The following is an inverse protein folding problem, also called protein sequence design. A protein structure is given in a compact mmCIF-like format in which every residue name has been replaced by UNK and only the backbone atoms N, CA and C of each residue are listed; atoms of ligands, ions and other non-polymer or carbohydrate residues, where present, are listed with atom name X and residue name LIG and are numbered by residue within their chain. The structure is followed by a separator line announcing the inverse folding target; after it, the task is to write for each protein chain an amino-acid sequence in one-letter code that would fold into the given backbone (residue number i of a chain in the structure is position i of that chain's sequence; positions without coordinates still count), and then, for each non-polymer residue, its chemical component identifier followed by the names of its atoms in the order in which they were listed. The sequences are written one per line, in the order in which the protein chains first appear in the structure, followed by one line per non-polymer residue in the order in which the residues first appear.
data_IF_402286393488
#
_entry.id   IF_402286393488
#
_cell.length_a   1.000
_cell.length_b   1.000
_cell.length_c   1.000
_cell.angle_alpha   90.00
_cell.angle_beta   90.00
_cell.angle_gamma   90.00
#
_symmetry.space_group_name_H-M   'P 1'
#
loop_
_entity.id
_entity.type
_entity.pdbx_description
1 polymer ?
#
# COMPACT_ATOMS: atom_id res chain seq x y z
N UNK A 1 -3.23 -21.46 15.64
CA UNK A 1 -3.64 -20.64 16.71
C UNK A 1 -4.16 -19.36 15.99
N UNK A 2 -4.51 -19.23 15.15
CA UNK A 2 -4.45 -18.48 13.82
C UNK A 2 -6.42 -17.74 13.79
N UNK A 3 -7.14 -18.60 14.72
CA UNK A 3 -8.51 -18.40 14.23
C UNK A 3 -9.27 -16.91 15.06
N UNK A 4 -8.29 -16.37 15.93
CA UNK A 4 -8.05 -15.06 16.39
C UNK A 4 -8.48 -13.19 15.87
N UNK A 5 -7.17 -13.69 14.63
CA UNK A 5 -6.95 -12.67 13.79
C UNK A 5 -7.82 -12.14 12.74
N UNK A 6 -8.60 -12.88 12.55
CA UNK A 6 -9.69 -12.61 11.22
C UNK A 6 -10.78 -11.75 11.34
N UNK A 7 -10.84 -11.49 12.82
CA UNK A 7 -12.58 -10.56 13.05
C UNK A 7 -12.17 -8.72 13.24
N UNK A 8 -11.10 -8.63 13.09
CA UNK A 8 -10.53 -7.00 13.50
C UNK A 8 -10.13 -6.11 12.49
N UNK A 9 -9.65 -6.51 11.66
CA UNK A 9 -8.66 -5.79 10.74
C UNK A 9 -9.21 -4.75 10.09
N UNK A 10 -10.79 -4.56 9.89
CA UNK A 10 -11.53 -3.09 9.52
C UNK A 10 -12.07 -2.68 10.78
N UNK A 11 -11.79 -3.00 11.95
CA UNK A 11 -11.95 -2.37 13.01
C UNK A 11 -10.66 -1.29 13.92
N UNK A 12 -9.77 -1.70 12.63
CA UNK A 12 -8.93 -0.68 13.24
C UNK A 12 -8.83 0.53 12.47
N UNK A 13 -8.94 1.32 13.47
CA UNK A 13 -9.54 3.11 13.19
C UNK A 13 -8.41 3.72 12.95
N UNK A 14 -7.24 3.68 13.62
CA UNK A 14 -6.25 4.30 13.22
C UNK A 14 -5.41 3.85 12.08
N UNK A 15 -5.94 2.58 11.47
CA UNK A 15 -5.56 2.34 10.41
C UNK A 15 -6.50 2.64 9.07
N UNK A 16 -7.84 2.66 9.55
CA UNK A 16 -8.68 2.78 8.13
C UNK A 16 -8.21 4.45 7.96
N UNK A 17 -7.99 5.33 8.90
CA UNK A 17 -7.82 6.59 8.75
C UNK A 17 -6.77 7.01 7.83
N UNK A 18 -5.47 6.01 8.78
CA UNK A 18 -3.95 6.74 7.82
C UNK A 18 -4.20 6.30 6.22
N UNK A 19 -5.16 4.86 5.83
CA UNK A 19 -5.50 4.43 4.45
C UNK A 19 -6.20 5.81 4.12
N UNK A 20 -7.33 6.25 4.42
CA UNK A 20 -7.63 7.22 4.01
C UNK A 20 -7.17 8.63 3.43
N UNK A 21 -6.47 9.17 4.92
CA UNK A 21 -5.19 10.10 4.20
C UNK A 21 -4.36 9.98 3.20
N UNK A 22 -3.88 8.78 2.97
CA UNK A 22 -2.86 8.29 2.02
C UNK A 22 -3.18 8.35 0.70
N UNK A 23 -4.51 7.41 0.41
CA UNK A 23 -4.92 6.99 -0.75
C UNK A 23 -6.19 7.84 -1.33
N UNK A 24 -6.85 8.61 -0.44
CA UNK A 24 -8.15 8.89 -1.16
C UNK A 24 -8.14 11.05 -0.82
N UNK A 25 -7.27 11.12 0.32
CA UNK A 25 -6.97 12.35 1.25
C UNK A 25 -7.41 13.53 0.25
N UNK A 26 -8.65 14.21 -0.09
CA UNK A 26 -9.35 14.98 -0.27
C UNK A 26 -8.61 16.71 -0.17
N UNK A 27 -8.58 17.05 -1.60
CA UNK A 27 -8.17 18.60 -1.60
C UNK A 27 -9.83 19.10 -0.95
N UNK A 28 -9.65 20.61 -0.16
CA UNK A 28 -10.32 20.87 0.81
C UNK A 28 -11.47 21.30 -0.49
N UNK A 29 -12.94 20.60 -0.56
CA UNK A 29 -14.45 21.07 -0.91
C UNK A 29 -14.51 19.70 -1.63
N UNK A 30 -13.71 18.46 -1.82
CA UNK A 30 -14.34 17.33 -2.44
C UNK A 30 -15.26 16.56 -1.30
N UNK A 31 -16.05 16.10 -1.96
CA UNK A 31 -17.06 15.15 -1.28
C UNK A 31 -16.14 13.71 -1.09
N UNK A 32 -16.11 13.76 0.33
CA UNK A 32 -15.41 11.97 0.65
C UNK A 32 -16.34 10.65 0.64
N UNK A 33 -15.95 9.57 -0.05
CA UNK A 33 -17.17 8.44 0.64
C UNK A 33 -17.18 8.23 1.67
N UNK A 34 -18.31 7.60 2.36
CA UNK A 34 -18.53 6.92 3.38
C UNK A 34 -17.97 5.43 2.94
N UNK A 35 -16.58 5.01 3.65
CA UNK A 35 -16.18 4.09 3.29
C UNK A 35 -16.73 2.44 4.24
N UNK A 36 -17.69 1.90 4.48
CA UNK A 36 -17.67 0.73 5.50
C UNK A 36 -16.69 -0.55 4.40
N UNK A 37 -16.26 -1.04 6.10
CA UNK A 37 -15.11 -2.23 5.85
C UNK A 37 -15.78 -3.73 6.24
N UNK A 38 -16.19 -4.73 5.50
CA UNK A 38 -16.66 -5.87 6.08
C UNK A 38 -15.93 -7.19 5.22
N UNK A 39 -15.99 -8.40 6.45
CA UNK A 39 -15.24 -9.27 6.08
C UNK A 39 -16.06 -10.64 5.82
N UNK A 40 -17.28 -10.47 5.50
CA UNK A 40 -18.40 -11.53 5.50
C UNK A 40 -18.74 -11.71 3.91
N UNK A 41 -17.40 -11.61 3.17
CA UNK A 41 -17.47 -12.29 1.74
C UNK A 41 -16.37 -11.79 1.00
N UNK A 42 -15.51 -12.68 0.75
CA UNK A 42 -15.29 -12.71 -1.09
C UNK A 42 -15.96 -13.70 -1.98
N UNK A 43 -16.64 -12.72 -2.95
CA UNK A 43 -16.71 -13.57 -4.00
C UNK A 43 -15.61 -14.03 -5.11
N UNK A 44 -14.28 -13.30 -4.32
CA UNK A 44 -13.08 -13.86 -4.95
C UNK A 44 -12.55 -14.39 -4.47
N UNK A 45 -11.10 -15.22 -5.13
CA UNK A 45 -10.14 -16.71 -4.58
C UNK A 45 -9.52 -16.23 -2.79
N UNK A 46 -9.27 -16.93 -2.22
CA UNK A 46 -8.95 -16.54 -0.92
C UNK A 46 -7.59 -16.40 -0.83
N UNK A 47 -6.79 -15.57 -2.08
CA UNK A 47 -5.45 -15.70 -2.01
C UNK A 47 -5.62 -13.93 -1.34
N UNK A 48 -3.92 -13.91 -0.68
CA UNK A 48 -3.45 -12.95 0.15
C UNK A 48 -3.28 -11.87 -0.89
N UNK A 49 -4.08 -10.77 -0.46
CA UNK A 49 -4.21 -9.21 -1.16
C UNK A 49 -5.35 -9.36 -2.04
N UNK A 50 -6.17 -10.24 -2.18
CA UNK A 50 -7.48 -9.96 -2.42
C UNK A 50 -8.22 -9.17 -2.35
N UNK A 51 -9.45 -8.66 -3.01
CA UNK A 51 -10.35 -7.59 -2.23
C UNK A 51 -11.23 -7.38 -3.39
N UNK A 52 -12.36 -6.97 -2.46
CA UNK A 52 -14.27 -6.31 -3.64
C UNK A 52 -14.07 -4.93 -2.95
N UNK A 53 -14.41 -4.07 -4.36
CA UNK A 53 -15.23 -2.80 -4.08
C UNK A 53 -16.43 -2.76 -4.42
N UNK A 54 -17.87 -2.31 -3.84
CA UNK A 54 -18.83 -2.28 -4.05
C UNK A 54 -19.31 -0.44 -3.89
N UNK A 55 -19.65 0.14 -4.92
CA UNK A 55 -19.75 1.74 -4.55
C UNK A 55 -21.17 1.94 -5.29
N UNK A 56 -22.04 2.50 -3.89
CA UNK A 56 -23.27 2.97 -4.66
C UNK A 56 -23.76 4.32 -4.25
N UNK A 57 -24.23 5.49 -4.79
CA UNK A 57 -24.12 6.41 -4.84
C UNK A 57 -22.72 7.71 -3.96
N UNK A 58 -22.94 7.54 -3.09
CA UNK A 58 -21.80 7.96 -2.00
C UNK A 58 -20.89 7.06 -0.89
N UNK A 59 -21.54 5.98 -1.10
CA UNK A 59 -20.97 5.05 -0.17
C UNK A 59 -20.29 3.59 -0.95
N UNK A 60 -19.16 3.76 -0.32
CA UNK A 60 -18.29 2.15 -0.60
C UNK A 60 -18.14 1.43 -0.06
N UNK A 61 -18.27 0.21 -0.29
CA UNK A 61 -17.88 -0.90 0.58
C UNK A 61 -16.77 -1.47 0.13
N UNK A 62 -15.51 -2.02 0.53
CA UNK A 62 -14.55 -2.39 0.68
C UNK A 62 -14.36 -3.87 1.45
N UNK A 63 -14.06 -4.96 1.03
CA UNK A 63 -14.01 -6.35 1.72
C UNK A 63 -12.73 -7.34 0.88
N UNK A 64 -12.07 -7.22 2.21
CA UNK A 64 -11.12 -8.29 2.33
C UNK A 64 -10.55 -8.68 3.06
N UNK A 65 -9.70 -10.13 3.08
CA UNK A 65 -9.65 -10.80 3.76
C UNK A 65 -8.22 -10.47 5.19
N UNK A 66 -6.78 -9.87 4.37
CA UNK A 66 -6.04 -9.30 4.88
C UNK A 66 -5.80 -7.87 5.04
N UNK A 67 -5.03 -7.90 5.23
CA UNK A 67 -4.29 -5.87 5.88
C UNK A 67 -4.24 -5.57 3.97
N UNK A 68 -3.21 -6.31 3.62
CA UNK A 68 -2.74 -6.38 2.22
C UNK A 68 -3.98 -5.66 1.02
N UNK A 69 -4.80 -6.71 0.84
CA UNK A 69 -6.16 -6.96 0.36
C UNK A 69 -6.87 -5.07 0.62
N UNK A 70 -6.88 -4.59 1.81
CA UNK A 70 -7.33 -3.71 2.43
C UNK A 70 -6.84 -2.57 1.39
N UNK A 71 -5.32 -2.49 1.67
CA UNK A 71 -4.53 -1.08 1.14
C UNK A 71 -4.42 -1.30 -0.31
N UNK A 72 -4.68 -2.46 -1.19
CA UNK A 72 -4.47 -2.08 -2.29
C UNK A 72 -6.33 -1.84 -2.65
N UNK A 73 -7.07 -2.09 -2.07
CA UNK A 73 -8.99 -1.44 -2.62
C UNK A 73 -8.88 -0.14 -2.33
N UNK A 74 -8.25 0.47 -0.84
CA UNK A 74 -7.93 1.82 -0.91
C UNK A 74 -7.05 2.40 -2.08
N UNK A 75 -6.25 1.71 -2.35
CA UNK A 75 -5.11 2.58 -3.48
C UNK A 75 -6.22 2.80 -4.92
N UNK A 76 -6.69 1.06 -5.12
CA UNK A 76 -7.76 1.43 -5.91
C UNK A 76 -9.01 2.21 -6.42
N UNK A 77 -9.21 2.30 -5.12
CA UNK A 77 -10.35 3.39 -4.48
C UNK A 77 -9.95 5.09 -4.85
N UNK A 78 -8.96 5.53 -4.12
CA UNK A 78 -8.28 6.81 -5.04
C UNK A 78 -7.87 6.83 -6.17
N UNK A 79 -7.29 6.19 -6.95
CA UNK A 79 -7.22 6.25 -8.54
C UNK A 79 -8.83 6.15 -8.92
N UNK A 80 -9.64 5.62 -8.50
CA UNK A 80 -10.98 6.03 -9.12
C UNK A 80 -12.02 7.05 -8.55
N UNK A 81 -11.70 7.78 -7.46
CA UNK A 81 -12.04 8.98 -7.03
C UNK A 81 -11.37 10.07 -7.48
N UNK A 82 -10.04 10.06 -8.06
CA UNK A 82 -9.29 10.70 -8.39
C UNK A 82 -9.76 11.22 -10.11
N UNK A 83 -10.25 10.27 -10.92
CA UNK A 83 -10.64 9.85 -12.39
C UNK A 83 -12.10 10.63 -12.11
N UNK A 84 -12.63 11.35 -10.56
CA UNK A 84 -14.03 11.42 -11.86
C UNK A 84 -14.56 12.58 -10.99
N UNK A 85 -13.36 13.61 -10.29
CA UNK A 85 -13.59 14.64 -10.16
C UNK A 85 -14.20 15.84 -11.28
N UNK A 86 -13.99 15.65 -12.27
CA UNK A 86 -14.47 16.80 -13.44
C UNK A 86 -15.74 16.14 -13.30
N UNK A 87 -16.23 15.41 -13.22
CA UNK A 87 -18.02 15.09 -13.29
C UNK A 87 -19.30 14.95 -12.14
N UNK A 88 -18.41 15.35 -11.09
CA UNK A 88 -19.67 15.91 -9.41
C UNK A 88 -20.18 14.66 -9.50
N UNK A 89 -19.78 13.78 -9.73
CA UNK A 89 -20.00 12.27 -9.00
C UNK A 89 -18.58 11.71 -8.63
N UNK A 90 -19.18 11.19 -7.40
CA UNK A 90 -17.57 10.80 -6.27
C UNK A 90 -17.25 9.03 -7.10
N UNK A 91 -18.24 8.38 -7.33
CA UNK A 91 -18.36 7.02 -8.23
C UNK A 91 -19.33 6.80 -8.60
N UNK A 92 -19.06 6.19 -10.48
CA UNK A 92 -19.57 5.77 -11.00
C UNK A 92 -20.78 4.91 -10.46
N UNK A 93 -22.01 5.07 -10.44
CA UNK A 93 -23.39 4.44 -10.00
C UNK A 93 -23.31 2.95 -10.53
N UNK A 94 -23.24 1.94 -9.53
CA UNK A 94 -23.17 0.72 -9.58
C UNK A 94 -21.53 -0.30 -9.98
N UNK A 95 -20.73 0.54 -9.43
CA UNK A 95 -19.48 -0.07 -9.78
C UNK A 95 -19.06 -0.96 -8.67
N UNK A 96 -18.61 -2.15 -9.15
CA UNK A 96 -18.33 -3.08 -8.67
C UNK A 96 -16.88 -3.66 -9.20
N UNK A 97 -15.70 -3.46 -8.25
CA UNK A 97 -13.99 -4.48 -8.51
C UNK A 97 -14.07 -5.17 -7.65
N UNK A 98 -13.50 -6.65 -8.31
CA UNK A 98 -12.93 -7.45 -7.61
C UNK A 98 -11.59 -7.97 -8.25
N UNK A 99 -10.79 -7.73 -7.37
CA UNK A 99 -9.00 -7.99 -7.66
C UNK A 99 -8.53 -8.42 -6.90
N UNK A 100 -7.33 -9.38 -7.43
CA UNK A 100 -6.55 -10.40 -6.32
C UNK A 100 -4.90 -10.29 -7.57
N UNK A 101 -3.42 -10.67 -6.54
CA UNK A 101 -2.66 -10.61 -7.08
C UNK A 101 -2.58 -12.08 -8.15
N UNK A 102 -2.26 -11.92 -9.46
CA UNK A 102 -1.61 -13.42 -10.02
C UNK A 102 -0.52 -13.78 -9.35
N UNK A 103 0.39 -12.87 -8.99
CA UNK A 103 1.99 -13.28 -8.58
C UNK A 103 1.65 -13.18 -7.26
N UNK A 104 2.49 -14.07 -6.22
CA UNK A 104 2.25 -13.23 -4.79
C UNK A 104 4.13 -12.55 -4.75
N UNK A 105 4.61 -12.70 -5.38
CA UNK A 105 5.85 -11.71 -5.43
C UNK A 105 6.30 -10.90 -6.54
N UNK A 106 5.99 -9.28 -5.77
CA UNK A 106 6.34 -8.14 -6.98
C UNK A 106 6.90 -7.28 -6.40
N UNK A 107 8.40 -7.48 -7.59
CA UNK A 107 9.67 -7.05 -6.57
C UNK A 107 9.91 -5.83 -6.93
N UNK A 108 10.99 -4.81 -6.30
CA UNK A 108 12.04 -3.79 -7.14
C UNK A 108 12.88 -4.37 -6.53
N UNK A 109 14.10 -4.18 -7.24
CA UNK A 109 15.75 -4.06 -6.55
C UNK A 109 16.07 -2.56 -6.79
N UNK A 110 16.72 -2.67 -5.25
CA UNK A 110 17.45 -1.46 -5.17
C UNK A 110 18.97 -1.10 -4.74
N UNK A 111 19.48 -0.87 -5.86
CA UNK A 111 21.51 -0.45 -4.93
C UNK A 111 21.99 0.33 -4.47
N UNK A 112 22.35 -0.38 -3.39
CA UNK A 112 22.49 1.59 -2.56
C UNK A 112 23.92 0.85 -2.32
N UNK A 113 24.37 0.09 -2.87
CA UNK A 113 25.86 -0.39 -2.71
C UNK A 113 26.86 -0.26 -3.61
N UNK A 114 26.10 0.34 -5.16
CA UNK A 114 27.03 0.90 -6.01
C UNK A 114 27.05 2.24 -6.07
N UNK A 115 25.75 2.78 -5.31
CA UNK A 115 25.46 4.81 -5.22
C UNK A 115 25.07 4.63 -3.58
N UNK A 116 25.07 5.90 -3.63
CA UNK A 116 24.34 6.16 -2.06
C UNK A 116 22.68 6.91 -2.86
N UNK A 117 21.40 6.35 -2.35
CA UNK A 117 20.45 6.77 -2.43
C UNK A 117 19.17 7.17 -1.07
N UNK A 118 19.49 8.49 -1.26
CA UNK A 118 18.97 8.84 0.12
C UNK A 118 17.42 8.53 0.73
N UNK A 119 17.21 8.91 2.05
CA UNK A 119 16.48 8.42 2.69
C UNK A 119 15.18 8.96 1.98
N UNK A 120 14.68 10.13 1.41
CA UNK A 120 14.10 10.71 0.67
C UNK A 120 13.57 10.04 -0.22
N UNK A 121 14.58 9.59 -1.25
CA UNK A 121 14.67 8.46 -2.71
C UNK A 121 13.75 7.24 -1.67
N UNK A 122 14.65 6.65 -1.64
CA UNK A 122 13.51 5.35 -1.12
C UNK A 122 12.33 5.60 -0.51
N UNK A 123 12.00 6.23 0.28
CA UNK A 123 10.47 6.49 0.77
C UNK A 123 10.04 6.89 -0.86
N UNK A 124 10.29 7.66 -1.07
CA UNK A 124 9.52 8.28 -2.49
C UNK A 124 9.19 6.68 -3.06
N UNK A 125 9.99 5.74 -3.37
CA UNK A 125 10.42 4.35 -4.44
C UNK A 125 9.16 3.65 -3.17
N UNK A 126 8.96 3.98 -1.90
CA UNK A 126 8.04 2.51 -1.61
C UNK A 126 6.93 3.41 -1.75
N UNK A 127 6.70 4.56 -1.80
CA UNK A 127 5.31 5.14 -2.25
C UNK A 127 4.69 4.85 -3.24
N UNK A 128 5.89 5.18 -4.38
CA UNK A 128 5.40 4.75 -5.98
C UNK A 128 5.12 2.84 -5.93
N UNK A 129 6.00 2.25 -5.45
CA UNK A 129 5.75 0.61 -4.83
C UNK A 129 4.45 0.35 -4.62
N UNK A 130 4.08 0.84 -3.51
CA UNK A 130 2.72 1.06 -2.87
C UNK A 130 1.82 1.74 -3.96
N UNK A 131 1.91 2.53 -4.88
CA UNK A 131 0.23 3.23 -5.46
C UNK A 131 -0.24 2.02 -6.68
N UNK A 132 1.36 1.16 -7.28
CA UNK A 132 1.38 -0.03 -8.16
C UNK A 132 0.94 -1.61 -7.28
N UNK A 133 1.02 -1.28 -5.99
CA UNK A 133 0.59 -2.43 -5.49
C UNK A 133 2.07 -3.83 -5.48
N UNK A 134 2.91 -3.30 -5.59
CA UNK A 134 4.12 -4.01 -5.16
C UNK A 134 4.60 -4.08 -3.81
N UNK A 135 5.38 -5.29 -3.45
CA UNK A 135 5.03 -5.98 -2.32
C UNK A 135 6.37 -6.33 -1.60
N UNK A 136 7.53 -6.26 -2.11
CA UNK A 136 8.90 -7.00 -1.89
C UNK A 136 10.23 -6.10 -2.58
N UNK A 137 10.81 -5.24 -1.87
CA UNK A 137 11.66 -4.16 -2.32
C UNK A 137 12.94 -5.59 -1.60
N UNK A 138 13.78 -5.26 -2.57
CA UNK A 138 14.81 -6.30 -3.00
C UNK A 138 16.10 -5.39 -2.73
N UNK A 139 16.60 -4.76 -1.47
CA UNK A 139 17.29 -3.81 -1.24
C UNK A 139 19.20 -4.36 -0.97
N UNK A 140 19.57 -4.52 -2.17
CA UNK A 140 21.11 -4.64 -2.38
C UNK A 140 21.99 -3.77 -1.41
N UNK A 141 22.40 -3.81 0.00
CA UNK A 141 22.78 -2.99 0.72
C UNK A 141 24.45 -2.26 0.42
N UNK A 142 25.20 -3.44 -0.08
CA UNK A 142 26.82 -3.85 0.25
C UNK A 142 26.98 -4.29 -1.09
N UNK A 143 28.28 -3.57 -1.33
CA UNK A 143 28.97 -4.13 -3.21
C UNK A 143 30.62 -3.79 -2.81
N UNK A 144 31.34 -4.28 -3.73
CA UNK A 144 32.74 -3.97 -4.10
C UNK A 144 33.19 -2.93 -3.57
N UNK A 145 32.75 -2.17 -3.52
CA UNK A 145 33.04 -0.47 -4.10
C UNK A 145 32.46 0.23 -2.08
N UNK A 146 31.36 -0.88 -1.57
CA UNK A 146 30.61 0.41 -0.45
C UNK A 146 29.86 -0.63 0.15
N UNK A 147 30.19 -0.45 1.81
CA UNK A 147 29.29 -0.85 2.95
C UNK A 147 28.82 0.01 3.51
N UNK A 148 27.06 0.17 3.03
CA UNK A 148 26.76 1.31 3.81
C UNK A 148 25.82 0.91 4.95
N UNK A 149 25.70 -0.32 5.11
CA UNK A 149 25.07 -0.88 6.55
C UNK A 149 25.81 -0.24 8.08
N UNK A 150 25.04 -0.35 9.07
CA UNK A 150 25.73 0.25 10.15
C UNK A 150 25.46 -1.23 11.15
N UNK A 151 26.70 -1.86 11.35
CA UNK A 151 26.29 -2.94 12.33
C UNK A 151 27.32 -2.77 13.49
N UNK A 152 26.55 -2.58 14.54
CA UNK A 152 27.17 -2.57 15.68
C UNK A 152 28.25 -2.83 16.12
N UNK A 153 28.27 -4.29 15.59
CA UNK A 153 29.62 -5.03 16.07
C UNK A 153 30.88 -4.92 15.27
N UNK A 154 30.60 -4.26 13.86
CA UNK A 154 31.62 -4.01 13.44
C UNK A 154 31.26 -2.71 12.78
N UNK A 155 31.80 -1.94 13.48
CA UNK A 155 31.92 -0.44 13.50
C UNK A 155 33.18 0.22 12.02
N UNK A 156 34.01 -0.78 12.15
CA UNK A 156 35.10 -0.40 11.02
C UNK A 156 34.66 -0.96 9.77
N UNK A 157 33.41 -1.94 9.17
CA UNK A 157 32.83 -1.98 7.77
C UNK A 157 32.62 -0.50 6.95
N UNK A 158 32.25 0.05 8.00
CA UNK A 158 31.76 1.67 7.54
C UNK A 158 32.59 2.54 7.04
N UNK A 159 34.22 1.90 7.34
CA UNK A 159 35.17 3.07 7.01
C UNK A 159 35.02 3.53 5.59
N UNK A 160 34.84 4.56 5.09
CA UNK A 160 35.35 5.12 3.91
C UNK A 160 33.99 5.88 3.38
N UNK A 161 32.36 5.44 3.57
CA UNK A 161 31.47 5.17 2.85
C UNK A 161 30.35 6.83 3.50
N UNK A 162 30.02 8.15 2.66
CA UNK A 162 29.59 9.12 3.15
C UNK A 162 28.50 8.88 3.55
N UNK A 163 27.19 7.08 3.66
CA UNK A 163 26.71 7.21 4.32
C UNK A 163 26.21 7.68 5.25
N UNK A 164 24.52 8.33 5.51
CA UNK A 164 24.39 9.12 6.73
C UNK A 164 23.62 7.64 7.73
N UNK A 165 23.68 6.35 7.60
CA UNK A 165 23.20 5.34 7.97
C UNK A 165 24.04 4.58 8.89
#
# INVERSE_FOLDING_TARGET
PLAGAQRTICKDAEFTSLLMETFIGGDEGMPVPTIACDNDFPSVAPLPGSYEILCRTLTCIIRSKDRAGLVYAYGTLGQVHRNHENSGQIFAEGLRIADYPSFPHRGLLIDTGKRYLSLQDIRQTLKLMASVKMNVLHWHLTDDVSFSVNVKQFPRLQKGNPSPF
#
